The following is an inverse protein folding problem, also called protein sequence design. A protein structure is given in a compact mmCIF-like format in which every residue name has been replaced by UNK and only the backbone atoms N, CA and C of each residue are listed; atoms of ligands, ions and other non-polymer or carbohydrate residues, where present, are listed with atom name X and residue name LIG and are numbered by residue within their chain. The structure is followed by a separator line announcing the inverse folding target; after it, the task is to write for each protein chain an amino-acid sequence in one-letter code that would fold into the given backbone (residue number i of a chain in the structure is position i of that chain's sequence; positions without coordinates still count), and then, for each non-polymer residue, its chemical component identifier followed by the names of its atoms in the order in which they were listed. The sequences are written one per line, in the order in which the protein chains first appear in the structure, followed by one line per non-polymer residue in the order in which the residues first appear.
data_IF_865455155733
#
_entry.id   IF_865455155733
#
_cell.length_a   1.000
_cell.length_b   1.000
_cell.length_c   1.000
_cell.angle_alpha   90.00
_cell.angle_beta   90.00
_cell.angle_gamma   90.00
#
_symmetry.space_group_name_H-M   'P 1'
#
loop_
_entity.id
_entity.type
_entity.pdbx_description
1 polymer ?
#
# COMPACT_ATOMS: atom_id res chain seq x y z
N UNK A 1 -1.23 -1.96 -14.51
CA UNK A 1 -1.57 -0.47 -14.25
C UNK A 1 -3.14 -0.77 -13.56
N UNK A 2 -2.68 -0.32 -12.68
CA UNK A 2 -4.54 -0.29 -11.99
C UNK A 2 -4.65 1.28 -12.87
N UNK A 3 -6.32 1.17 -13.19
CA UNK A 3 -6.89 2.63 -13.27
C UNK A 3 -6.70 3.76 -12.23
N UNK A 4 -6.93 5.36 -12.83
CA UNK A 4 -7.16 6.24 -11.74
C UNK A 4 -7.82 6.09 -10.68
N UNK A 5 -9.59 5.16 -11.47
CA UNK A 5 -10.52 5.02 -10.58
C UNK A 5 -10.10 3.72 -10.07
N UNK A 6 -9.23 3.15 -9.64
CA UNK A 6 -8.88 2.16 -9.28
C UNK A 6 -7.67 2.38 -7.56
N UNK A 7 -6.80 3.22 -7.84
CA UNK A 7 -6.06 3.65 -6.91
C UNK A 7 -7.04 4.77 -6.22
N UNK A 8 -7.92 5.38 -6.34
CA UNK A 8 -8.99 6.61 -5.79
C UNK A 8 -9.65 5.25 -4.65
N UNK A 9 -10.42 4.56 -5.30
CA UNK A 9 -10.84 3.71 -4.77
C UNK A 9 -10.17 2.51 -3.72
N UNK A 10 -8.91 2.21 -4.11
CA UNK A 10 -7.90 1.45 -2.44
C UNK A 10 -7.76 2.50 -1.70
N UNK A 11 -7.17 3.87 -2.17
CA UNK A 11 -7.23 4.83 -1.24
C UNK A 11 -8.26 5.01 0.24
N UNK A 12 -9.39 5.27 -0.43
CA UNK A 12 -10.71 5.34 0.16
C UNK A 12 -10.67 4.16 0.83
N UNK A 13 -10.50 3.25 0.94
CA UNK A 13 -10.62 1.82 1.34
C UNK A 13 -9.49 1.68 2.33
N UNK A 14 -8.25 1.97 2.34
CA UNK A 14 -7.30 2.01 3.24
C UNK A 14 -7.83 3.01 4.33
N UNK A 15 -8.28 4.17 4.40
CA UNK A 15 -8.83 4.87 4.96
C UNK A 15 -9.76 4.55 5.60
N UNK A 16 -10.97 3.96 5.35
CA UNK A 16 -11.73 3.47 6.04
C UNK A 16 -11.64 2.66 6.93
N UNK A 17 -10.55 1.69 6.82
CA UNK A 17 -10.29 0.73 7.75
C UNK A 17 -9.55 1.61 8.64
N UNK A 18 -8.32 2.18 7.99
CA UNK A 18 -7.50 2.72 9.36
C UNK A 18 -8.65 3.19 10.41
N UNK A 19 -9.80 4.20 9.58
CA UNK A 19 -10.67 4.84 11.08
C UNK A 19 -11.23 3.55 11.88
N UNK A 20 -11.49 2.17 10.97
CA UNK A 20 -12.40 1.26 11.65
C UNK A 20 -11.03 0.94 13.26
N UNK A 21 -9.85 0.51 12.43
CA UNK A 21 -9.07 0.10 13.55
C UNK A 21 -8.61 1.19 14.87
N UNK A 22 -8.90 2.50 14.39
CA UNK A 22 -9.15 3.58 15.79
C UNK A 22 -10.66 3.44 16.50
N UNK A 23 -11.68 2.60 16.09
CA UNK A 23 -12.62 2.74 16.81
C UNK A 23 -12.58 0.90 17.42
N UNK A 24 -11.87 0.19 16.81
CA UNK A 24 -11.95 -1.37 17.22
C UNK A 24 -11.35 -1.30 18.81
N UNK A 25 -12.51 -2.07 19.76
CA UNK A 25 -12.29 -2.49 21.17
C UNK A 25 -11.54 -3.10 21.53
N UNK A 26 -11.08 -4.21 20.52
CA UNK A 26 -10.11 -5.41 21.09
C UNK A 26 -8.79 -5.44 19.99
N UNK A 27 -7.72 -5.71 20.66
CA UNK A 27 -6.65 -5.56 19.70
C UNK A 27 -6.66 -6.70 18.58
N UNK A 28 -7.24 -8.09 18.41
CA UNK A 28 -7.54 -8.73 17.38
C UNK A 28 -7.88 -8.06 16.08
N UNK A 29 -9.20 -7.06 16.55
CA UNK A 29 -9.81 -6.42 15.08
C UNK A 29 -9.18 -5.23 15.16
N UNK A 30 -8.18 -4.62 16.12
CA UNK A 30 -7.71 -3.53 15.52
C UNK A 30 -6.50 -3.49 14.93
N UNK A 31 -5.75 -4.96 14.98
CA UNK A 31 -5.02 -5.25 14.22
C UNK A 31 -4.95 -6.17 13.12
N UNK A 32 -6.11 -6.73 12.51
CA UNK A 32 -6.92 -7.03 11.45
C UNK A 32 -7.13 -5.67 10.74
N UNK A 33 -7.80 -4.31 11.11
CA UNK A 33 -7.75 -3.67 10.49
C UNK A 33 -6.79 -3.02 9.61
N UNK A 34 -5.63 -2.68 10.75
CA UNK A 34 -4.21 -2.20 10.21
C UNK A 34 -3.70 -3.14 8.63
N UNK A 35 -3.84 -4.51 9.23
CA UNK A 35 -3.36 -5.71 8.34
C UNK A 35 -3.76 -5.02 6.79
N UNK A 36 -5.30 -5.12 6.58
CA UNK A 36 -6.49 -4.80 5.81
C UNK A 36 -5.82 -3.26 4.77
N UNK A 37 -5.56 -2.08 5.87
CA UNK A 37 -5.33 -1.05 5.62
C UNK A 37 -4.07 -1.28 4.66
N UNK A 38 -3.30 -1.85 5.31
CA UNK A 38 -1.28 -2.08 4.71
C UNK A 38 -1.64 -2.80 3.49
N UNK A 39 -2.89 -3.79 2.83
CA UNK A 39 -2.75 -4.34 1.63
C UNK A 39 -2.90 -3.32 0.75
N UNK A 40 -4.25 -2.60 1.07
CA UNK A 40 -5.30 -1.49 0.32
C UNK A 40 -4.14 -0.23 -0.06
N UNK A 41 -3.02 -0.37 1.00
CA UNK A 41 -2.40 1.32 0.33
C UNK A 41 -0.90 0.50 -0.24
N UNK A 42 -0.64 -0.92 -0.19
CA UNK A 42 0.50 -1.38 -1.18
C UNK A 42 -0.08 -1.62 -2.93
N UNK A 43 -1.24 -2.13 -2.59
CA UNK A 43 -1.92 -1.75 -3.94
C UNK A 43 -2.00 -0.35 -4.63
N UNK A 44 -2.01 0.88 -3.91
CA UNK A 44 -1.90 2.21 -4.15
C UNK A 44 -0.28 2.33 -4.36
N UNK A 45 0.39 1.92 -3.76
CA UNK A 45 1.72 2.51 -3.47
C UNK A 45 2.87 1.64 -4.17
N UNK A 46 2.74 0.56 -4.07
CA UNK A 46 3.12 -0.93 -3.16
C UNK A 46 3.86 -1.23 -5.07
N UNK A 47 3.37 -0.71 -6.77
CA UNK A 47 4.37 -0.60 -7.70
C UNK A 47 5.41 0.25 -7.89
N UNK A 48 5.00 1.52 -7.45
CA UNK A 48 6.11 3.08 -7.78
C UNK A 48 7.18 2.31 -6.34
N UNK A 49 7.20 2.05 -5.68
CA UNK A 49 8.40 0.88 -4.89
C UNK A 49 9.61 0.07 -5.73
N UNK A 50 8.58 -0.91 -6.39
CA UNK A 50 8.83 -2.11 -7.37
C UNK A 50 9.65 -1.62 -8.41
N UNK A 51 9.52 0.08 -9.11
CA UNK A 51 9.92 0.49 -10.10
C UNK A 51 10.93 1.19 -9.73
N UNK A 52 10.80 1.98 -8.40
CA UNK A 52 12.32 2.96 -8.28
C UNK A 52 13.74 2.08 -7.88
N UNK A 53 13.02 0.67 -7.02
CA UNK A 53 13.87 -0.52 -6.94
C UNK A 53 14.55 -0.54 -8.09
N UNK A 54 14.01 -0.96 -9.34
CA UNK A 54 14.33 -1.09 -10.97
C UNK A 54 15.05 -0.43 -11.29
N UNK A 55 14.69 0.72 -11.12
CA UNK A 55 15.53 1.83 -12.09
C UNK A 55 16.75 2.10 -11.02
N UNK A 56 16.69 1.82 -9.73
CA UNK A 56 18.20 2.21 -9.30
C UNK A 56 19.10 0.95 -9.35
N UNK A 57 18.71 -0.17 -9.63
CA UNK A 57 19.33 -1.44 -9.84
C UNK A 57 20.34 -1.14 -11.26
N UNK A 58 19.59 -0.82 -12.77
CA UNK A 58 20.08 -0.41 -13.58
C UNK A 58 21.17 0.25 -13.89
N UNK A 59 21.02 1.25 -13.09
CA UNK A 59 22.52 2.38 -12.86
C UNK A 59 23.37 1.67 -12.48
N UNK A 60 23.41 0.68 -11.97
CA UNK A 60 24.80 -0.10 -11.08
C UNK A 60 25.43 -1.00 -12.16
N UNK A 61 25.09 -1.34 -13.19
CA UNK A 61 25.43 -2.34 -13.85
C UNK A 61 26.13 -1.87 -15.11
N UNK A 62 26.49 -0.85 -15.72
CA UNK A 62 27.27 -0.03 -16.31
C UNK A 62 28.54 0.35 -16.40
N UNK A 63 29.39 -0.43 -15.34
CA UNK A 63 30.52 -0.21 -15.36
C UNK A 63 31.02 -1.20 -15.24
N UNK A 64 31.64 -2.39 -15.62
CA UNK A 64 32.48 -2.97 -15.67
C UNK A 64 32.75 -3.00 -17.61
#
# INVERSE_FOLDING_TARGET
MLSHSDHRYWAQRAETELTRARSASNEPARRAHHQLAAMYLNLVYGEQEGARIAENTHIQSTRI
#
